data_IF_091228039420
#
_entry.id   IF_091228039420
#
_cell.length_a   1.000
_cell.length_b   1.000
_cell.length_c   1.000
_cell.angle_alpha   90.00
_cell.angle_beta   90.00
_cell.angle_gamma   90.00
#
_symmetry.space_group_name_H-M   'P 1'
#
loop_
_entity.id
_entity.type
_entity.pdbx_description
1 polymer ?
#
# COMPACT_ATOMS: atom_id res chain seq x y z
N UNK A 1 10.23 19.53 -3.93
CA UNK A 1 10.41 17.96 -4.19
C UNK A 1 11.73 17.76 -4.93
N UNK A 2 11.98 17.38 -4.07
CA UNK A 2 13.38 16.88 -4.60
C UNK A 2 13.74 15.32 -4.30
N UNK A 3 14.44 14.47 -6.12
CA UNK A 3 15.02 13.23 -6.11
C UNK A 3 15.95 13.48 -5.59
N UNK A 4 15.79 11.93 -4.22
CA UNK A 4 17.50 11.53 -3.86
C UNK A 4 18.39 10.67 -4.22
N UNK A 5 17.63 10.05 -5.17
CA UNK A 5 18.20 8.85 -6.35
C UNK A 5 18.52 9.36 -7.35
N UNK A 6 19.58 8.62 -8.32
CA UNK A 6 19.53 8.53 -9.41
C UNK A 6 19.42 7.84 -10.41
N UNK A 7 18.41 8.33 -11.99
CA UNK A 7 17.81 7.55 -12.60
C UNK A 7 18.47 5.79 -12.59
N UNK A 8 19.60 5.41 -12.66
CA UNK A 8 19.64 4.30 -12.85
C UNK A 8 19.88 3.71 -11.81
N UNK A 9 20.12 4.07 -10.89
CA UNK A 9 19.67 3.52 -9.23
C UNK A 9 18.08 2.97 -9.24
N UNK A 10 17.54 3.93 -9.72
CA UNK A 10 16.31 3.37 -9.53
C UNK A 10 15.38 1.94 -10.58
N UNK A 11 16.33 2.78 -11.85
CA UNK A 11 15.66 1.61 -13.12
C UNK A 11 16.59 0.01 -12.57
N UNK A 12 17.66 0.11 -11.73
CA UNK A 12 18.47 -1.45 -11.21
C UNK A 12 17.65 -1.90 -10.33
N UNK A 13 17.40 -0.71 -9.03
CA UNK A 13 16.27 -1.56 -8.25
C UNK A 13 14.65 -2.17 -8.15
N UNK A 14 14.46 -1.28 -9.19
CA UNK A 14 13.63 -2.29 -9.59
C UNK A 14 13.30 -3.38 -10.23
N UNK A 15 14.86 -3.54 -11.63
CA UNK A 15 14.77 -4.57 -12.07
C UNK A 15 15.38 -5.58 -11.57
N UNK A 16 15.98 -5.71 -10.28
CA UNK A 16 16.24 -6.60 -9.21
C UNK A 16 15.01 -7.06 -8.35
N UNK A 17 13.78 -6.30 -8.00
CA UNK A 17 12.48 -6.61 -7.69
C UNK A 17 11.89 -7.58 -8.41
N UNK A 18 12.00 -7.63 -9.62
CA UNK A 18 11.40 -8.45 -10.70
C UNK A 18 12.34 -9.64 -10.64
N UNK A 19 13.92 -9.53 -10.67
CA UNK A 19 14.25 -10.93 -10.79
C UNK A 19 14.41 -11.80 -9.42
N UNK A 20 13.88 -10.88 -8.54
CA UNK A 20 13.77 -11.10 -6.95
C UNK A 20 12.56 -12.30 -7.31
N UNK A 21 11.24 -11.45 -7.36
CA UNK A 21 9.60 -12.36 -8.00
C UNK A 21 9.96 -13.12 -8.61
N UNK A 22 11.08 -14.03 -9.84
CA UNK A 22 11.22 -14.38 -10.99
C UNK A 22 11.88 -15.81 -10.23
N UNK A 23 12.84 -15.80 -9.41
CA UNK A 23 13.74 -16.53 -8.78
C UNK A 23 12.54 -17.37 -7.50
N UNK A 24 11.09 -16.34 -7.33
CA UNK A 24 10.53 -16.77 -6.66
C UNK A 24 9.05 -17.52 -7.48
N UNK A 25 9.45 -18.02 -8.57
CA UNK A 25 8.36 -18.27 -9.47
C UNK A 25 7.21 -17.70 -10.00
N UNK A 26 7.45 -16.43 -9.40
CA UNK A 26 6.10 -15.52 -10.28
C UNK A 26 6.50 -14.44 -11.35
N UNK A 27 5.48 -14.84 -12.44
CA UNK A 27 5.57 -14.56 -13.59
C UNK A 27 5.06 -13.25 -13.96
N UNK A 28 5.89 -12.16 -13.67
CA UNK A 28 5.29 -10.28 -13.78
C UNK A 28 5.23 -9.79 -15.02
N UNK A 29 3.89 -10.10 -15.44
CA UNK A 29 3.29 -9.91 -16.54
C UNK A 29 3.29 -8.08 -16.22
N UNK A 30 2.82 -7.37 -17.32
CA UNK A 30 1.87 -6.31 -17.78
C UNK A 30 0.56 -6.07 -17.62
N UNK A 31 -0.24 -4.97 -16.99
CA UNK A 31 0.31 -3.52 -16.74
C UNK A 31 1.17 -4.42 -15.05
N UNK A 32 2.15 -4.00 -15.36
CA UNK A 32 2.98 -3.78 -14.17
C UNK A 32 2.74 -2.51 -12.98
N UNK A 33 2.76 -2.51 -11.41
CA UNK A 33 2.63 -1.69 -10.82
C UNK A 33 3.53 -1.08 -9.66
N UNK A 34 3.87 -0.10 -8.99
CA UNK A 34 4.94 0.03 -8.18
C UNK A 34 4.62 0.91 -7.47
N UNK A 35 4.35 0.61 -6.17
CA UNK A 35 3.83 1.23 -4.72
C UNK A 35 5.19 2.10 -4.03
N UNK A 36 5.59 3.21 -4.33
CA UNK A 36 7.10 3.80 -4.18
C UNK A 36 7.34 3.87 -2.20
N UNK A 37 8.69 3.60 -1.88
CA UNK A 37 9.00 3.62 -0.45
C UNK A 37 8.51 4.78 0.53
N UNK A 38 8.21 4.44 1.54
CA UNK A 38 7.02 5.61 2.11
C UNK A 38 6.61 6.56 1.33
N UNK A 39 5.73 5.98 0.11
CA UNK A 39 4.36 6.54 -0.42
C UNK A 39 4.47 7.85 -1.07
N UNK A 40 6.33 7.84 -1.10
CA UNK A 40 6.44 9.28 -1.81
C UNK A 40 7.05 9.23 -3.00
N UNK A 41 6.85 9.75 -3.90
CA UNK A 41 6.91 9.76 -5.75
C UNK A 41 7.06 11.35 -5.78
N UNK A 42 7.61 11.49 -7.41
CA UNK A 42 7.49 12.72 -7.55
C UNK A 42 7.08 12.95 -9.65
N UNK A 43 7.85 13.82 -10.08
CA UNK A 43 7.54 14.06 -11.37
C UNK A 43 8.44 13.00 -11.97
N UNK A 44 9.88 13.09 -11.68
CA UNK A 44 10.82 12.32 -11.94
C UNK A 44 10.87 10.70 -11.90
N UNK A 45 10.21 10.49 -10.89
CA UNK A 45 10.29 8.94 -10.24
C UNK A 45 8.38 8.39 -11.44
N UNK A 46 7.72 9.16 -11.33
CA UNK A 46 6.97 9.00 -12.08
C UNK A 46 7.28 8.74 -13.90
N UNK A 47 8.19 9.60 -14.36
CA UNK A 47 8.53 9.57 -15.24
C UNK A 47 9.58 8.28 -16.32
N UNK A 48 10.19 7.96 -14.76
CA UNK A 48 11.43 6.64 -14.97
C UNK A 48 9.92 5.62 -15.08
N UNK A 49 9.43 5.74 -14.10
CA UNK A 49 8.62 4.12 -13.72
C UNK A 49 7.98 4.01 -15.34
N UNK A 50 6.97 5.38 -16.11
CA UNK A 50 6.12 4.98 -17.17
C UNK A 50 7.51 4.70 -18.02
N UNK A 51 8.49 4.89 -18.27
CA UNK A 51 9.33 4.81 -19.38
C UNK A 51 9.76 3.60 -18.91
N UNK A 52 9.81 2.42 -18.07
CA UNK A 52 9.88 1.61 -18.10
C UNK A 52 8.06 0.16 -18.05
N UNK A 53 7.24 1.37 -18.51
CA UNK A 53 6.26 0.22 -18.52
C UNK A 53 5.60 0.05 -17.45
N UNK A 54 5.65 0.78 -16.48
CA UNK A 54 5.41 0.58 -14.64
C UNK A 54 4.72 1.34 -14.17
N UNK A 55 3.33 1.38 -14.13
CA UNK A 55 2.30 2.28 -13.28
C UNK A 55 2.72 2.33 -11.64
N UNK A 56 2.86 4.01 -11.39
CA UNK A 56 2.64 4.33 -9.61
C UNK A 56 1.61 4.09 -9.63
N UNK A 57 1.47 3.39 -8.03
CA UNK A 57 -0.05 3.49 -7.60
C UNK A 57 0.67 3.60 -6.03
N UNK A 58 -0.38 4.43 -5.38
CA UNK A 58 -0.05 5.07 -3.72
C UNK A 58 -1.66 4.66 -3.28
N UNK A 59 -1.26 4.58 -1.83
CA UNK A 59 -2.90 4.26 -0.95
C UNK A 59 -3.80 6.03 -0.81
N UNK A 60 -5.14 5.57 -0.54
CA UNK A 60 -6.14 6.30 -0.60
C UNK A 60 -5.38 7.37 0.94
N UNK A 61 -5.22 8.56 1.46
CA UNK A 61 -5.28 8.78 2.93
C UNK A 61 -6.36 9.19 3.60
N UNK A 62 -6.61 9.03 4.37
CA UNK A 62 -7.98 9.72 5.78
C UNK A 62 -8.03 8.51 6.60
N UNK A 63 -7.99 7.05 6.47
CA UNK A 63 -8.06 6.36 7.32
C UNK A 63 -7.30 5.95 8.16
N UNK A 64 -5.79 6.17 8.33
CA UNK A 64 -4.36 5.92 9.06
C UNK A 64 -4.13 5.03 8.92
N UNK A 65 -4.75 3.83 7.89
CA UNK A 65 -4.22 2.45 7.56
C UNK A 65 -2.82 2.13 7.48
N UNK A 66 -2.30 3.23 6.79
CA UNK A 66 -0.84 3.06 6.84
C UNK A 66 -0.08 3.10 8.38
N UNK A 67 -0.45 3.64 9.17
CA UNK A 67 -0.21 3.79 10.31
C UNK A 67 0.66 2.50 11.21
N UNK A 68 -0.22 1.44 10.55
CA UNK A 68 0.24 -0.15 11.05
C UNK A 68 1.10 -0.47 11.29
N UNK A 69 2.63 0.33 10.55
CA UNK A 69 3.76 -0.05 11.05
C UNK A 69 4.61 0.47 12.16
N UNK A 70 3.81 1.13 12.54
CA UNK A 70 4.32 2.26 13.73
C UNK A 70 4.28 0.95 15.14
N UNK A 71 5.22 1.93 15.32
CA UNK A 71 5.51 1.01 16.61
C UNK A 71 5.10 2.22 18.39
N UNK A 72 5.48 1.36 19.73
CA UNK A 72 4.81 1.91 20.46
C UNK A 72 5.34 3.28 21.06
N UNK A 73 6.91 3.04 20.80
CA UNK A 73 7.76 4.30 21.32
C UNK A 73 7.78 5.28 20.34
N UNK A 74 7.31 5.44 18.95
CA UNK A 74 6.59 6.46 18.02
C UNK A 74 5.93 7.31 18.71
N UNK A 75 6.14 8.68 18.24
CA UNK A 75 5.14 9.50 18.52
C UNK A 75 3.72 9.71 17.78
N UNK A 76 3.56 8.79 16.62
CA UNK A 76 2.75 8.62 15.51
C UNK A 76 2.48 7.06 15.68
N UNK A 77 2.10 6.77 16.89
CA UNK A 77 2.04 5.19 17.14
C UNK A 77 0.19 5.32 17.41
N UNK A 78 -0.16 4.48 16.38
CA UNK A 78 -1.75 4.10 16.69
C UNK A 78 -1.78 2.39 17.01
N UNK A 79 -2.14 2.18 17.85
CA UNK A 79 -3.00 0.61 18.37
C UNK A 79 -3.81 0.29 16.74
N UNK A 80 -3.98 -0.87 16.47
CA UNK A 80 -4.60 -1.59 15.31
C UNK A 80 -6.40 -1.81 15.65
N UNK A 81 -6.27 -1.59 16.69
CA UNK A 81 -8.47 -1.06 17.26
C UNK A 81 -8.20 -0.17 16.67
N UNK A 82 -7.42 1.50 17.16
CA UNK A 82 -7.81 2.72 16.91
C UNK A 82 -7.93 2.54 15.28
N UNK A 83 -6.82 1.92 14.65
CA UNK A 83 -6.87 1.94 12.91
C UNK A 83 -8.23 1.78 12.26
N UNK A 84 -8.55 0.37 13.15
CA UNK A 84 -9.88 -0.50 12.53
C UNK A 84 -10.86 0.21 13.01
N UNK A 85 -11.15 1.60 14.01
CA UNK A 85 -12.22 2.18 14.91
C UNK A 85 -12.10 3.68 13.32
N UNK A 86 -10.64 3.82 12.75
CA UNK A 86 -10.79 4.78 12.27
C UNK A 86 -11.47 4.95 10.42
N UNK A 87 -11.15 3.17 10.43
CA UNK A 87 -11.03 3.09 8.96
C UNK A 87 -12.69 3.07 9.00
N UNK A 88 -13.72 2.55 10.11
CA UNK A 88 -15.04 2.42 10.40
C UNK A 88 -15.68 4.11 9.94
N UNK A 89 -15.27 4.87 10.84
CA UNK A 89 -15.41 5.96 11.11
C UNK A 89 -15.10 6.77 9.72
N UNK A 90 -13.96 6.49 8.82
CA UNK A 90 -14.16 7.30 8.18
C UNK A 90 -15.01 7.17 7.04
N UNK A 91 -15.73 5.77 6.62
CA UNK A 91 -16.29 5.03 5.96
C UNK A 91 -18.07 5.12 6.49
N UNK A 92 -18.31 5.76 7.64
CA UNK A 92 -19.46 6.20 7.71
C UNK A 92 -19.79 8.00 7.68
N UNK A 93 -18.54 8.58 7.34
CA UNK A 93 -18.65 9.68 6.39
C UNK A 93 -18.58 9.89 5.31
N UNK A 94 -18.01 9.17 4.81
CA UNK A 94 -17.48 8.98 3.35
C UNK A 94 -17.41 7.54 2.34
N UNK A 95 -17.15 7.63 1.27
CA UNK A 95 -17.51 5.73 1.23
C UNK A 95 -15.75 5.40 0.75
N UNK A 96 -15.79 4.00 1.01
CA UNK A 96 -14.57 3.45 0.88
C UNK A 96 -14.65 2.95 -0.72
N UNK A 97 -15.83 3.36 -1.94
CA UNK A 97 -15.60 2.92 -2.77
C UNK A 97 -14.29 3.55 -3.71
N UNK A 98 -13.40 2.99 -3.88
CA UNK A 98 -12.14 2.98 -4.63
C UNK A 98 -11.34 3.21 -4.16
N UNK A 99 -11.40 3.02 -2.78
CA UNK A 99 -10.15 3.28 -1.86
C UNK A 99 -9.33 2.72 -1.85
N UNK A 100 -7.88 2.46 -1.95
CA UNK A 100 -6.68 1.91 -1.44
C UNK A 100 -6.83 1.76 -0.10
N UNK A 101 -7.02 1.19 0.75
CA UNK A 101 -6.18 0.34 1.90
C UNK A 101 -4.65 0.02 2.13
N UNK A 102 -3.40 0.55 2.31
CA UNK A 102 -2.28 0.07 2.94
C UNK A 102 -1.94 -0.43 4.27
N UNK A 103 -1.75 -1.60 4.30
CA UNK A 103 -1.46 -2.46 5.25
C UNK A 103 0.39 -3.37 5.32
N UNK A 104 0.74 -3.16 6.20
CA UNK A 104 1.99 -3.60 5.97
C UNK A 104 2.46 -5.36 6.74
N UNK A 105 2.51 -6.14 5.86
CA UNK A 105 2.57 -7.45 6.62
C UNK A 105 4.08 -7.54 6.89
N UNK A 106 4.60 -8.31 8.65
CA UNK A 106 5.93 -8.26 8.88
C UNK A 106 6.34 -6.69 9.59
N UNK A 107 5.37 -6.30 10.50
CA UNK A 107 5.98 -5.04 11.19
C UNK A 107 6.93 -5.54 12.12
N UNK A 108 7.14 -4.36 12.77
CA UNK A 108 8.75 -4.71 13.99
C UNK A 108 7.96 -5.37 15.13
N UNK A 109 9.09 -6.34 15.45
CA UNK A 109 8.25 -7.47 16.90
C UNK A 109 8.26 -6.75 18.01
N UNK A 110 8.16 -5.44 17.89
CA UNK A 110 7.87 -4.31 19.51
C UNK A 110 6.30 -3.85 19.32
N UNK A 111 5.73 -3.68 18.13
CA UNK A 111 4.74 -4.07 17.62
C UNK A 111 3.61 -5.01 18.14
N UNK A 112 2.95 -5.48 19.41
CA UNK A 112 2.68 -6.30 19.35
C UNK A 112 1.26 -6.53 19.28
N UNK A 113 0.06 -5.34 18.87
CA UNK A 113 -1.00 -5.84 18.24
C UNK A 113 -1.14 -5.41 16.54
N UNK A 114 -0.74 -6.34 15.99
CA UNK A 114 -0.64 -6.51 14.54
C UNK A 114 -1.91 -6.06 14.06
N UNK A 115 -1.86 -5.01 13.05
CA UNK A 115 -2.85 -5.06 12.27
C UNK A 115 -3.49 -5.99 11.64
N UNK A 116 -2.59 -6.93 10.85
CA UNK A 116 -2.87 -7.88 9.91
C UNK A 116 -3.32 -9.21 10.90
N UNK A 117 -3.48 -9.15 11.94
CA UNK A 117 -4.39 -10.04 12.77
C UNK A 117 -6.15 -9.64 12.65
N UNK A 118 -6.24 -8.09 12.68
CA UNK A 118 -7.44 -7.85 12.24
C UNK A 118 -8.07 -7.83 10.71
N UNK A 119 -7.34 -8.79 10.03
CA UNK A 119 -7.72 -8.32 8.59
C UNK A 119 -9.29 -8.96 8.14
N UNK A 120 -9.65 -10.49 8.85
CA UNK A 120 -10.41 -11.21 8.84
C UNK A 120 -11.80 -10.37 9.49
N UNK A 121 -11.63 -9.42 10.84
CA UNK A 121 -12.42 -9.42 10.46
C UNK A 121 -13.15 -7.79 9.95
N UNK A 122 -12.17 -7.29 9.65
CA UNK A 122 -12.18 -5.86 8.39
C UNK A 122 -13.04 -6.00 7.09
N UNK A 123 -12.22 -7.49 6.64
CA UNK A 123 -12.93 -7.76 5.47
C UNK A 123 -14.56 -8.28 5.63
N UNK A 124 -14.64 -9.04 6.97
CA UNK A 124 -15.96 -9.69 6.87
C UNK A 124 -16.64 -8.19 7.06
N UNK A 125 -16.43 -7.58 7.70
CA UNK A 125 -17.44 -6.52 8.54
C UNK A 125 -17.68 -5.19 6.87
N UNK A 126 -16.77 -5.25 5.90
CA UNK A 126 -16.47 -4.38 4.88
C UNK A 126 -17.46 -5.19 3.70
N UNK A 127 -17.45 -6.20 3.85
CA UNK A 127 -18.25 -7.40 3.19
C UNK A 127 -19.62 -7.36 3.45
N UNK A 128 -19.82 -7.35 4.67
CA UNK A 128 -21.36 -6.98 5.25
C UNK A 128 -22.04 -5.41 4.73
N UNK A 129 -21.09 -4.88 4.86
CA UNK A 129 -21.11 -3.17 4.38
C UNK A 129 -21.46 -3.13 2.63
N UNK A 130 -21.61 -4.20 2.63
CA UNK A 130 -21.70 -4.55 0.58
C UNK A 130 -20.40 -4.04 -0.36
N UNK A 131 -19.46 -3.71 0.44
CA UNK A 131 -18.00 -3.91 -0.37
C UNK A 131 -17.71 -4.82 -1.29
N UNK A 132 -16.80 -4.60 -2.14
CA UNK A 132 -16.20 -6.18 -3.21
C UNK A 132 -14.99 -5.76 -3.05
N UNK A 133 -13.81 -5.94 -2.57
CA UNK A 133 -12.38 -6.40 -2.87
C UNK A 133 -12.08 -6.75 -3.86
N UNK A 134 -11.38 -5.86 -5.01
CA UNK A 134 -11.03 -5.79 -6.12
C UNK A 134 -9.30 -6.01 -6.41
N UNK A 135 -8.89 -6.42 -7.30
CA UNK A 135 -7.54 -6.32 -7.57
C UNK A 135 -7.37 -4.64 -8.37
N UNK A 136 -5.75 -4.29 -7.75
CA UNK A 136 -5.71 -3.03 -8.64
C UNK A 136 -5.66 -3.05 -10.04
N UNK A 137 -5.63 -4.02 -11.05
CA UNK A 137 -5.80 -3.95 -12.13
C UNK A 137 -7.36 -3.76 -12.97
N UNK A 138 -7.73 -4.41 -11.70
CA UNK A 138 -9.81 -3.86 -11.78
C UNK A 138 -9.98 -2.79 -11.31
N UNK A 139 -9.32 -2.56 -10.17
CA UNK A 139 -9.98 -0.88 -9.81
C UNK A 139 -9.19 0.38 -11.01
N UNK A 140 -8.29 -0.30 -11.52
CA UNK A 140 -7.69 0.75 -12.51
C UNK A 140 -8.20 0.75 -14.17
N UNK A 141 -9.21 0.10 -14.40
CA UNK A 141 -9.88 -0.52 -15.40
C UNK A 141 -10.50 0.94 -15.73
N UNK A 142 -10.98 1.64 -16.70
CA UNK A 142 -11.92 2.17 -17.17
C UNK A 142 -12.99 1.89 -17.22
#
# INVERSE_FOLDING_TARGET
>A
DSTLIARPEFEKDLDNNYRAMEKGGLEIESPRYLMPPYEWYNREISDWAKAMDVQIVNFTPGTTSNADYTTPGMKNYLSSETIYHNILQYEEKNSLSGFMLLIHIGTDPTRSDKFYDCLDELIGELKNREYKFIRIDGLLKD
#
